data_IF_075236818367
#
_entry.id   IF_075236818367
#
_cell.length_a   1.000
_cell.length_b   1.000
_cell.length_c   1.000
_cell.angle_alpha   90.00
_cell.angle_beta   90.00
_cell.angle_gamma   90.00
#
_symmetry.space_group_name_H-M   'P 1'
#
loop_
_entity.id
_entity.type
_entity.pdbx_description
1 polymer ?
#
# COMPACT_ATOMS: atom_id res chain seq x y z
N UNK A 1 11.89 -16.98 1.04
CA UNK A 1 12.32 -15.83 -0.59
C UNK A 1 10.49 -15.14 -0.28
N UNK A 2 9.55 -15.95 -0.01
CA UNK A 2 8.43 -15.01 0.08
C UNK A 2 8.20 -13.88 0.55
N UNK A 3 9.23 -13.22 1.19
CA UNK A 3 9.17 -11.87 2.26
C UNK A 3 9.89 -11.01 1.42
N UNK A 4 10.32 -11.06 0.16
CA UNK A 4 11.84 -10.52 -0.20
C UNK A 4 11.15 -9.10 -1.13
N UNK A 5 9.86 -9.28 -1.10
CA UNK A 5 9.07 -7.48 -1.74
C UNK A 5 9.17 -6.63 -0.58
N UNK A 6 8.46 -6.92 0.57
CA UNK A 6 8.26 -6.71 2.00
C UNK A 6 9.77 -5.96 2.42
N UNK A 7 10.81 -6.85 2.26
CA UNK A 7 11.65 -6.69 2.75
C UNK A 7 12.43 -5.35 2.17
N UNK A 8 12.35 -5.03 1.06
CA UNK A 8 12.92 -4.43 0.01
C UNK A 8 11.93 -2.84 0.81
N UNK A 9 10.88 -2.88 0.94
CA UNK A 9 9.71 -1.80 1.13
C UNK A 9 10.02 -1.31 3.04
N UNK A 10 10.79 -2.26 3.71
CA UNK A 10 11.13 -1.95 5.02
C UNK A 10 12.21 -1.15 5.07
N UNK A 11 13.19 -1.50 4.30
CA UNK A 11 14.81 -0.60 3.81
C UNK A 11 14.26 0.89 3.47
N UNK A 12 13.01 0.60 2.85
CA UNK A 12 12.76 2.16 2.17
C UNK A 12 11.81 2.84 3.23
N UNK A 13 11.33 2.60 3.96
CA UNK A 13 10.79 3.12 5.30
C UNK A 13 11.15 3.47 5.78
N UNK A 14 10.51 5.24 6.74
CA UNK A 14 11.42 5.95 7.47
C UNK A 14 10.44 6.83 8.73
N UNK A 15 9.01 5.62 8.86
CA UNK A 15 7.79 5.56 9.58
C UNK A 15 7.75 4.92 10.48
N UNK A 16 7.70 4.99 12.23
CA UNK A 16 8.06 4.06 12.91
C UNK A 16 7.29 3.04 12.71
N UNK A 17 6.16 3.36 12.82
CA UNK A 17 4.60 2.40 13.06
C UNK A 17 4.53 1.70 11.84
N UNK A 18 4.53 2.10 10.33
CA UNK A 18 4.36 1.71 9.19
C UNK A 18 5.63 0.92 8.94
N UNK A 19 6.78 0.78 9.76
CA UNK A 19 8.16 0.30 9.59
C UNK A 19 7.93 -1.22 9.82
N UNK A 20 7.24 -1.20 11.41
CA UNK A 20 6.66 -2.36 12.59
C UNK A 20 5.99 -3.06 11.84
N UNK A 21 4.81 -2.25 10.83
CA UNK A 21 3.71 -3.08 10.03
C UNK A 21 4.29 -3.92 9.22
N UNK A 22 4.92 -3.53 8.22
CA UNK A 22 6.09 -3.90 7.10
C UNK A 22 6.63 -5.21 8.05
N UNK A 23 7.77 -4.78 9.07
CA UNK A 23 8.29 -6.06 9.59
C UNK A 23 7.35 -7.13 9.68
N UNK A 24 5.86 -6.76 10.59
CA UNK A 24 5.10 -7.91 10.76
C UNK A 24 4.47 -8.90 9.74
N UNK A 25 4.23 -7.76 8.61
CA UNK A 25 3.53 -8.46 7.07
C UNK A 25 4.81 -9.55 6.90
N UNK A 26 6.53 -9.06 6.70
CA UNK A 26 7.14 -9.63 6.40
C UNK A 26 7.50 -11.54 7.31
N UNK A 27 7.23 -10.70 8.72
CA UNK A 27 7.90 -12.09 9.25
C UNK A 27 6.13 -12.86 9.35
N UNK A 28 5.13 -12.37 9.04
CA UNK A 28 3.79 -13.35 8.87
C UNK A 28 4.00 -13.78 7.06
N UNK A 29 4.60 -13.33 6.41
CA UNK A 29 4.80 -14.10 5.25
C UNK A 29 6.09 -15.52 5.05
N UNK A 30 6.99 -15.10 5.62
CA UNK A 30 7.48 -16.43 6.45
C UNK A 30 7.18 -17.25 7.02
N UNK A 31 6.56 -16.95 8.57
CA UNK A 31 5.78 -17.95 8.72
C UNK A 31 4.63 -18.43 7.84
N UNK A 32 4.06 -17.87 7.04
CA UNK A 32 3.06 -18.56 6.31
C UNK A 32 3.60 -19.48 5.11
N UNK A 33 4.90 -19.12 4.71
CA UNK A 33 5.87 -20.22 3.87
C UNK A 33 5.70 -21.40 4.37
N UNK A 34 6.14 -21.21 5.92
CA UNK A 34 6.80 -22.46 6.42
C UNK A 34 5.88 -23.44 6.70
N UNK A 35 4.52 -22.57 7.29
CA UNK A 35 3.50 -23.12 7.18
C UNK A 35 3.01 -24.20 6.05
N UNK A 36 2.93 -23.87 4.89
CA UNK A 36 2.22 -24.18 3.85
C UNK A 36 3.64 -25.27 3.40
N UNK A 37 4.70 -25.17 3.25
CA UNK A 37 5.66 -26.34 3.13
C UNK A 37 5.31 -27.62 4.41
N UNK A 38 4.91 -27.46 5.44
CA UNK A 38 4.65 -28.34 6.70
C UNK A 38 3.28 -28.91 6.56
N UNK A 39 2.59 -28.36 5.36
CA UNK A 39 1.30 -29.16 5.43
C UNK A 39 0.06 -28.67 6.20
N UNK A 40 0.66 -27.57 7.15
CA UNK A 40 0.20 -27.32 8.21
C UNK A 40 -1.04 -26.33 8.00
N UNK A 41 -1.40 -25.21 6.96
CA UNK A 41 -1.92 -24.11 6.52
C UNK A 41 -3.67 -25.27 6.37
N UNK A 42 -4.73 -25.04 7.20
CA UNK A 42 -5.61 -25.92 7.78
C UNK A 42 -6.97 -24.97 6.95
N UNK A 43 -6.70 -24.05 6.54
CA UNK A 43 -7.95 -22.91 6.18
C UNK A 43 -7.46 -21.50 5.00
N UNK A 44 -7.51 -21.71 3.83
CA UNK A 44 -7.51 -20.66 2.81
C UNK A 44 -7.85 -19.05 3.46
N UNK A 45 -8.93 -18.92 3.84
CA UNK A 45 -9.38 -17.66 4.61
C UNK A 45 -8.03 -17.29 5.54
N UNK A 46 -7.22 -18.10 6.55
CA UNK A 46 -6.15 -17.45 6.78
C UNK A 46 -5.12 -16.62 6.46
N UNK A 47 -5.22 -17.15 5.22
CA UNK A 47 -3.92 -16.73 3.72
C UNK A 47 -5.08 -15.14 3.59
N UNK A 48 -5.87 -15.30 3.07
CA UNK A 48 -6.75 -14.52 2.26
C UNK A 48 -6.68 -12.99 3.37
N UNK A 49 -6.96 -13.36 4.61
CA UNK A 49 -6.93 -12.04 6.00
C UNK A 49 -5.44 -11.63 6.08
N UNK A 50 -4.11 -12.77 5.60
CA UNK A 50 -3.16 -11.85 6.01
C UNK A 50 -2.69 -10.84 4.50
N UNK A 51 -2.57 -11.76 3.10
CA UNK A 51 -2.66 -10.72 2.39
C UNK A 51 -3.22 -9.85 2.52
N UNK A 52 -4.28 -9.53 2.48
CA UNK A 52 -5.13 -8.29 2.49
C UNK A 52 -4.66 -7.53 3.51
N UNK A 53 -3.59 -7.95 4.66
CA UNK A 53 -3.60 -6.74 5.89
C UNK A 53 -2.43 -6.98 5.17
N UNK A 54 -1.11 -7.40 4.87
CA UNK A 54 0.09 -7.24 3.76
C UNK A 54 -0.29 -6.06 2.82
N UNK A 55 -1.28 -5.77 2.41
CA UNK A 55 -1.77 -5.15 1.05
C UNK A 55 -2.01 -3.83 1.60
N UNK A 56 -2.73 -3.88 2.34
CA UNK A 56 -2.75 -2.58 3.50
C UNK A 56 -1.69 -1.65 3.46
N UNK A 57 -0.63 -2.17 4.28
CA UNK A 57 0.94 -2.10 5.19
C UNK A 57 1.03 -1.43 4.29
N UNK A 58 1.28 -1.61 2.64
CA UNK A 58 2.06 -1.49 1.39
C UNK A 58 1.35 -0.70 1.16
N UNK A 59 -0.14 -0.52 0.92
CA UNK A 59 -0.78 0.95 -0.42
C UNK A 59 -0.31 2.13 1.07
N UNK A 60 -0.60 2.06 2.65
CA UNK A 60 -0.49 3.02 3.28
C UNK A 60 1.58 3.56 3.58
N UNK A 61 2.38 2.50 3.07
CA UNK A 61 3.94 2.77 2.98
C UNK A 61 4.21 3.62 1.73
N UNK A 62 3.52 3.19 0.83
CA UNK A 62 3.50 3.98 -0.73
C UNK A 62 3.32 5.36 -0.56
N UNK A 63 1.78 5.57 0.07
CA UNK A 63 0.86 6.85 0.30
C UNK A 63 1.88 7.94 1.12
N UNK A 64 2.75 6.87 2.10
CA UNK A 64 3.59 8.37 2.91
C UNK A 64 4.80 8.32 1.92
N UNK A 65 5.55 7.37 1.11
CA UNK A 65 6.81 7.79 0.13
C UNK A 65 6.44 9.11 -0.84
N UNK A 66 5.05 8.56 -1.19
CA UNK A 66 4.38 9.93 -2.16
C UNK A 66 4.26 11.03 -1.39
N UNK A 67 3.49 11.25 -0.06
CA UNK A 67 3.41 12.25 0.29
C UNK A 67 4.68 13.37 1.04
N UNK A 68 6.11 12.07 1.31
CA UNK A 68 7.32 12.95 1.40
C UNK A 68 7.80 13.62 -0.19
N UNK A 69 7.67 12.78 -1.20
CA UNK A 69 8.09 13.66 -2.81
C UNK A 69 7.29 14.52 -2.73
N UNK A 70 5.70 14.95 -2.49
CA UNK A 70 4.42 16.26 -3.01
C UNK A 70 5.15 17.18 -1.72
N UNK A 71 5.25 16.50 -0.39
CA UNK A 71 5.68 18.05 0.42
C UNK A 71 7.16 18.63 0.39
N UNK A 72 7.88 17.93 -0.70
CA UNK A 72 9.57 18.07 -0.95
C UNK A 72 9.81 17.73 -2.26
N UNK A 73 9.48 18.40 -3.35
CA UNK A 73 9.59 17.67 -4.92
C UNK A 73 11.10 18.22 -4.99
N UNK A 74 11.74 16.91 -5.98
CA UNK A 74 12.78 17.42 -6.33
C UNK A 74 12.59 16.29 -8.09
N UNK A 75 13.36 17.19 -8.71
CA UNK A 75 12.89 16.35 -10.39
C UNK A 75 13.43 15.33 -10.48
N UNK A 76 14.15 14.77 -9.65
CA UNK A 76 14.73 13.30 -9.57
C UNK A 76 13.85 11.90 -9.14
N UNK A 77 12.81 12.40 -8.27
CA UNK A 77 11.95 12.04 -7.35
C UNK A 77 10.43 12.22 -7.93
N UNK A 78 10.16 13.06 -8.73
CA UNK A 78 8.54 13.11 -9.52
C UNK A 78 8.28 11.77 -10.24
N UNK A 79 9.07 11.69 -10.92
CA UNK A 79 8.65 10.23 -11.24
C UNK A 79 8.54 8.79 -10.32
N UNK A 80 9.33 8.88 -8.98
CA UNK A 80 8.90 8.20 -8.05
C UNK A 80 7.51 8.17 -7.61
N UNK A 81 7.22 9.36 -7.33
CA UNK A 81 5.62 9.43 -6.65
C UNK A 81 4.60 8.79 -7.67
N UNK A 82 4.84 8.71 -8.97
CA UNK A 82 3.86 8.83 -9.74
C UNK A 82 4.15 6.88 -9.75
N UNK A 83 4.92 6.50 -9.46
CA UNK A 83 5.18 5.25 -9.23
C UNK A 83 4.60 4.15 -8.13
N UNK A 84 4.90 5.49 -6.93
CA UNK A 84 4.49 4.83 -5.32
C UNK A 84 3.06 4.90 -5.73
N UNK A 85 2.66 6.20 -6.05
CA UNK A 85 0.86 6.54 -6.56
C UNK A 85 -0.06 4.98 -7.19
N UNK A 86 0.50 4.23 -8.32
CA UNK A 86 0.15 3.20 -8.67
C UNK A 86 0.27 2.36 -7.89
N UNK A 87 1.47 2.11 -7.25
CA UNK A 87 1.64 0.50 -6.08
C UNK A 87 0.58 1.07 -5.13
N UNK A 88 0.41 2.48 -4.83
CA UNK A 88 -0.46 2.36 -3.84
C UNK A 88 -2.00 2.06 -3.70
N UNK A 89 -2.21 2.22 -5.21
CA UNK A 89 -3.61 1.90 -6.00
C UNK A 89 -3.75 0.68 -6.24
N UNK A 90 -2.61 -0.54 -6.79
CA UNK A 90 -2.64 -1.91 -6.79
C UNK A 90 -2.60 -2.43 -4.96
N UNK A 91 -2.17 -2.14 -4.53
CA UNK A 91 -1.76 -2.43 -3.26
C UNK A 91 -3.25 -2.53 -2.36
N UNK A 92 -3.89 -1.30 -2.69
CA UNK A 92 -4.44 -1.09 -1.81
C UNK A 92 -6.83 -1.82 -2.34
N UNK A 93 -6.42 -1.70 -3.13
CA UNK A 93 -7.59 -2.97 -4.26
C UNK A 93 -7.05 -4.19 -4.06
N UNK A 94 -6.35 -4.48 -4.07
CA UNK A 94 -5.52 -6.02 -3.86
C UNK A 94 -6.02 -6.66 -2.34
N UNK A 95 -6.19 -5.24 -1.85
CA UNK A 95 -6.24 -5.80 -0.15
C UNK A 95 -7.71 -6.36 -0.03
N UNK A 96 -9.03 -5.40 -1.04
CA UNK A 96 -10.42 -5.78 -0.59
C UNK A 96 -10.29 -7.01 -1.41
N UNK A 97 -9.80 -7.35 -2.51
CA UNK A 97 -9.97 -8.48 -3.24
C UNK A 97 -9.75 -10.00 -2.69
N UNK A 98 -8.50 -10.03 -1.82
CA UNK A 98 -8.02 -11.12 -0.60
C UNK A 98 -9.07 -10.85 0.53
N UNK A 99 -9.95 -9.70 0.74
CA UNK A 99 -10.61 -10.11 2.06
C UNK A 99 -12.27 -10.36 1.75
N UNK A 100 -12.12 -10.54 -0.18
CA UNK A 100 -13.62 -10.86 -0.12
C UNK A 100 -14.83 -9.70 -0.29
N UNK A 101 -14.31 -8.27 0.12
CA UNK A 101 -15.03 -7.49 -0.36
C UNK A 101 -15.07 -6.72 -1.49
N UNK A 102 -15.81 -5.64 -1.51
CA UNK A 102 -15.58 -4.67 -2.59
C UNK A 102 -15.10 -3.41 -1.69
N UNK A 103 -14.45 -2.31 -2.47
CA UNK A 103 -13.93 -1.29 -1.97
C UNK A 103 -15.38 -0.69 -1.86
N UNK A 104 -15.77 0.47 -0.74
CA UNK A 104 -16.66 1.20 -0.76
C UNK A 104 -16.73 2.12 -2.09
N UNK A 105 -17.79 2.99 -2.19
CA UNK A 105 -18.09 4.38 -3.26
C UNK A 105 -16.05 5.15 -3.03
N UNK A 106 -16.35 5.51 -1.91
CA UNK A 106 -15.19 6.51 -1.61
C UNK A 106 -13.43 5.96 -1.31
N UNK A 107 -13.95 4.76 -1.09
CA UNK A 107 -12.44 3.69 -1.07
C UNK A 107 -12.04 3.42 -2.88
N UNK A 108 -12.95 3.39 -3.78
CA UNK A 108 -12.97 3.47 -5.00
C UNK A 108 -12.66 4.58 -5.83
N UNK A 109 -13.18 5.69 -5.49
CA UNK A 109 -12.86 7.17 -5.95
C UNK A 109 -11.37 7.26 -5.28
N UNK A 110 -10.87 6.70 -4.31
CA UNK A 110 -9.56 6.46 -3.44
C UNK A 110 -8.57 6.57 -4.83
N UNK A 111 -8.68 4.66 -5.23
CA UNK A 111 -7.99 4.18 -5.82
C UNK A 111 -8.15 5.11 -7.40
N UNK A 112 -8.75 5.65 -7.81
CA UNK A 112 -9.28 5.88 -9.17
C UNK A 112 -8.60 7.21 -8.49
N UNK A 113 -8.54 8.32 -7.88
CA UNK A 113 -7.73 9.21 -7.90
C UNK A 113 -6.34 9.54 -7.90
N UNK A 114 -5.79 8.13 -7.24
CA UNK A 114 -4.45 7.98 -6.84
C UNK A 114 -3.55 7.20 -8.34
N UNK A 115 -4.40 6.55 -9.44
CA UNK A 115 -4.35 6.18 -10.35
C UNK A 115 -3.88 7.92 -11.48
N UNK A 116 -5.12 8.44 -11.17
CA UNK A 116 -5.66 9.79 -12.31
C UNK A 116 -3.71 10.60 -11.97
N UNK A 117 -3.81 10.47 -10.66
CA UNK A 117 -2.32 11.47 -10.40
C UNK A 117 -1.36 10.86 -10.74
N UNK A 118 -1.14 9.60 -10.71
CA UNK A 118 -0.25 8.80 -11.16
C UNK A 118 0.26 8.94 -12.32
N UNK A 119 -0.89 8.94 -13.27
CA UNK A 119 -1.13 9.39 -15.09
C UNK A 119 -0.29 10.58 -15.21
N UNK A 120 -1.06 11.21 -14.24
CA UNK A 120 -1.06 13.05 -14.89
C UNK A 120 0.53 13.45 -14.45
N UNK A 121 1.41 12.73 -13.74
CA UNK A 121 2.50 12.84 -12.93
C UNK A 121 3.67 12.33 -14.56
N UNK A 122 3.16 11.53 -14.56
CA UNK A 122 3.93 10.27 -15.78
C UNK A 122 3.75 11.62 -16.74
N UNK A 123 2.85 11.93 -17.19
CA UNK A 123 2.93 12.67 -18.63
C UNK A 123 3.30 13.78 -18.35
N UNK A 124 3.43 14.25 -17.15
CA UNK A 124 3.83 15.83 -17.25
C UNK A 124 4.85 16.27 -16.76
N UNK A 125 5.56 15.16 -15.67
CA UNK A 125 6.83 14.97 -15.77
C UNK A 125 7.36 15.85 -14.50
N UNK A 126 5.31 16.50 -13.87
CA UNK A 126 5.38 17.43 -12.80
C UNK A 126 4.52 17.16 -11.46
N UNK A 127 4.28 17.95 -10.56
CA UNK A 127 3.28 17.27 -9.32
C UNK A 127 1.73 18.39 -9.29
N UNK A 128 0.84 17.98 -9.52
CA UNK A 128 -0.16 18.92 -10.08
C UNK A 128 -0.59 19.54 -8.57
N UNK A 129 -0.78 20.66 -8.77
CA UNK A 129 -1.41 21.89 -7.53
C UNK A 129 -2.31 21.11 -7.03
N UNK A 130 -3.11 20.00 -7.92
CA UNK A 130 -4.50 19.32 -6.98
C UNK A 130 -3.81 18.16 -6.14
N UNK A 131 -2.41 17.94 -6.44
CA UNK A 131 -1.73 16.45 -5.37
C UNK A 131 -2.29 16.69 -3.90
N UNK A 132 -2.12 17.55 -3.30
CA UNK A 132 -2.14 17.73 -1.91
C UNK A 132 -3.26 17.97 -1.81
N UNK A 133 -4.39 18.19 -1.98
CA UNK A 133 -6.14 17.94 -1.62
C UNK A 133 -6.09 16.16 -1.87
N UNK A 134 -6.34 15.99 -3.28
CA UNK A 134 -6.30 14.62 -3.78
C UNK A 134 -5.69 13.44 -3.01
N UNK A 135 -4.49 13.37 -2.31
CA UNK A 135 -3.81 12.76 -1.40
C UNK A 135 -4.47 13.04 -0.25
N UNK A 136 -4.52 13.77 0.52
CA UNK A 136 -5.35 14.17 1.83
C UNK A 136 -6.90 13.01 1.77
N UNK A 137 -7.39 12.97 1.02
CA UNK A 137 -8.75 12.27 0.35
C UNK A 137 -8.21 10.81 0.55
N UNK A 138 -7.71 10.51 -0.42
CA UNK A 138 -7.03 9.23 -0.34
C UNK A 138 -6.21 8.75 0.70
N UNK A 139 -5.84 9.32 1.95
CA UNK A 139 -5.21 9.37 2.92
C UNK A 139 -6.47 8.32 3.99
N UNK A 140 -7.33 9.75 4.11
CA UNK A 140 -8.02 9.53 4.84
C UNK A 140 -9.12 8.05 4.81
N UNK A 141 -9.05 7.14 3.28
CA UNK A 141 -9.69 6.09 3.07
C UNK A 141 -8.26 4.93 3.11
N UNK A 142 -7.12 5.24 3.02
CA UNK A 142 -6.04 4.03 3.42
C UNK A 142 -5.91 4.02 4.63
N UNK A 143 -6.20 4.63 5.69
CA UNK A 143 -5.72 4.84 6.88
C UNK A 143 -6.73 4.22 7.52
N UNK A 144 -8.04 4.69 7.38
CA UNK A 144 -9.26 4.22 7.60
C UNK A 144 -9.26 2.50 7.72
N UNK A 145 -8.74 2.22 6.38
CA UNK A 145 -9.17 0.91 6.15
C UNK A 145 -8.21 -0.07 6.86
N UNK A 146 -7.03 0.53 7.14
CA UNK A 146 -5.42 -0.35 7.90
C UNK A 146 -6.12 -0.44 9.58
N UNK A 147 -6.88 0.42 10.27
CA UNK A 147 -7.34 0.29 11.54
C UNK A 147 -8.62 -0.51 11.88
N UNK A 148 -9.06 -0.50 10.74
CA UNK A 148 -10.52 -1.28 10.66
C UNK A 148 -10.04 -2.91 10.82
N UNK A 149 -8.72 -3.24 10.08
CA UNK A 149 -7.88 -4.41 9.97
C UNK A 149 -7.31 -4.99 11.41
N UNK A 150 -6.81 -3.97 12.30
CA UNK A 150 -6.86 -4.68 13.55
C UNK A 150 -7.45 -5.02 14.26
N UNK A 151 -7.14 -6.63 14.99
CA UNK A 151 -8.42 -8.05 15.17
C UNK A 151 -8.19 -7.40 17.00
#
# INVERSE_FOLDING_TARGET
MASLGVRSQVGRCRYEVVGTDLLNAESDLEKLAEQLRAGTVKDVKTLDVKFAHIDRALAHHHLLLVKAVIQRPRADNIPTAARDLDRLAYHFERSFTYSGQKPSPEQAQAIADAQKLSKEIETTNAIPGTAGPALALIEKQVVAAEVAATP
#
